data_IF_520079178266
#
_entry.id   IF_520079178266
#
_cell.length_a   1.000
_cell.length_b   1.000
_cell.length_c   1.000
_cell.angle_alpha   90.00
_cell.angle_beta   90.00
_cell.angle_gamma   90.00
#
_symmetry.space_group_name_H-M   'P 1'
#
loop_
_entity.id
_entity.type
_entity.pdbx_description
1 polymer ?
#
# COMPACT_ATOMS: atom_id res chain seq x y z
N UNK A 1 7.56 15.01 18.51
CA UNK A 1 7.01 15.24 17.26
C UNK A 1 5.85 14.73 17.71
N UNK A 2 4.63 15.61 16.80
CA UNK A 2 3.09 16.05 16.46
C UNK A 2 2.60 14.72 16.19
N UNK A 3 1.68 13.58 16.86
CA UNK A 3 1.20 12.38 16.83
C UNK A 3 0.16 12.35 15.64
N UNK A 4 -0.73 14.11 15.87
CA UNK A 4 -1.53 14.13 14.77
C UNK A 4 -1.06 14.30 13.15
N UNK A 5 0.58 15.10 13.56
CA UNK A 5 1.03 14.50 12.15
C UNK A 5 1.31 13.76 11.48
N UNK A 6 1.80 12.51 12.28
CA UNK A 6 2.11 11.40 12.38
C UNK A 6 0.72 10.45 11.81
N UNK A 7 -0.09 10.73 11.88
CA UNK A 7 -0.98 9.73 11.92
C UNK A 7 -1.24 10.52 10.09
N UNK A 8 -1.54 12.14 10.06
CA UNK A 8 -1.57 12.34 8.61
C UNK A 8 -1.12 12.03 8.09
N UNK A 9 0.37 11.81 8.08
CA UNK A 9 1.39 11.70 7.42
C UNK A 9 1.32 9.95 6.89
N UNK A 10 0.67 9.09 7.66
CA UNK A 10 0.54 7.73 7.32
C UNK A 10 -0.64 7.68 6.50
N UNK A 11 -1.80 8.55 6.73
CA UNK A 11 -2.72 8.64 6.18
C UNK A 11 -2.52 8.65 4.64
N UNK A 12 -1.82 9.84 3.93
CA UNK A 12 -1.59 10.41 3.11
C UNK A 12 -0.49 9.08 2.40
N UNK A 13 0.45 8.64 3.18
CA UNK A 13 1.02 7.61 2.31
C UNK A 13 -0.10 6.29 1.71
N UNK A 14 -0.65 6.13 2.90
CA UNK A 14 -1.69 5.04 2.06
C UNK A 14 -2.36 5.30 0.95
N UNK A 15 -2.80 6.60 0.54
CA UNK A 15 -3.50 7.20 -0.45
C UNK A 15 -2.68 7.09 -1.53
N UNK A 16 -1.37 7.61 -1.50
CA UNK A 16 -0.49 7.61 -2.25
C UNK A 16 -0.04 6.13 -2.97
N UNK A 17 0.30 5.19 -2.19
CA UNK A 17 0.48 3.55 -2.13
C UNK A 17 -0.62 3.03 -2.75
N UNK A 18 -1.66 3.12 -2.63
CA UNK A 18 -3.11 2.68 -3.18
C UNK A 18 -2.94 2.82 -4.64
N UNK A 19 -2.67 4.41 -4.98
CA UNK A 19 -2.36 4.55 -6.68
C UNK A 19 -0.84 3.85 -7.26
N UNK A 20 -0.09 4.14 -6.31
CA UNK A 20 1.10 3.32 -6.84
C UNK A 20 0.98 1.76 -7.37
N UNK A 21 0.50 1.42 -6.27
CA UNK A 21 0.33 -0.33 -6.47
C UNK A 21 -0.86 -0.47 -7.41
N UNK A 22 -1.72 0.68 -7.43
CA UNK A 22 -2.54 0.04 -8.56
C UNK A 22 -1.99 0.06 -9.80
N UNK A 23 -1.30 1.57 -10.47
CA UNK A 23 -0.67 1.04 -11.41
C UNK A 23 0.72 0.03 -11.39
N UNK A 24 1.28 -0.23 -10.49
CA UNK A 24 2.49 -0.97 -10.85
C UNK A 24 1.30 -2.46 -11.04
N UNK A 25 0.52 -2.81 -10.66
CA UNK A 25 -0.50 -4.18 -10.88
C UNK A 25 -0.67 -4.23 -12.57
N UNK A 26 -1.53 -2.58 -12.49
CA UNK A 26 -1.77 -3.12 -14.23
C UNK A 26 -0.70 -2.58 -15.34
N UNK A 27 0.36 -2.11 -15.37
CA UNK A 27 1.21 -1.54 -16.02
C UNK A 27 2.84 -2.66 -16.28
N UNK A 28 2.96 -3.13 -15.07
CA UNK A 28 4.02 -3.60 -14.74
C UNK A 28 5.28 -3.03 -14.37
N UNK A 29 5.16 -1.62 -14.42
CA UNK A 29 6.17 -0.88 -14.53
C UNK A 29 7.33 -1.35 -13.26
N UNK A 30 8.45 -0.82 -13.06
CA UNK A 30 9.40 -1.08 -12.79
C UNK A 30 8.89 -0.38 -10.93
N UNK A 31 8.90 -0.83 -9.71
CA UNK A 31 8.89 0.17 -8.58
C UNK A 31 9.88 1.14 -8.32
N UNK A 32 10.80 1.51 -8.53
CA UNK A 32 12.07 2.24 -8.98
C UNK A 32 11.01 3.65 -9.34
N UNK A 33 10.64 3.54 -10.75
CA UNK A 33 10.22 4.11 -11.52
C UNK A 33 8.98 5.01 -11.02
N UNK A 34 7.98 3.91 -10.66
CA UNK A 34 6.76 4.60 -10.00
C UNK A 34 6.97 5.25 -9.13
N UNK A 35 7.98 5.29 -7.60
CA UNK A 35 7.84 5.91 -6.46
C UNK A 35 8.79 7.36 -7.04
N UNK A 36 9.52 7.20 -8.06
CA UNK A 36 10.08 8.66 -8.91
C UNK A 36 8.97 9.17 -9.37
N UNK A 37 8.00 9.02 -10.24
CA UNK A 37 6.99 9.37 -10.41
C UNK A 37 6.11 10.33 -9.32
N UNK A 38 6.09 9.51 -8.47
CA UNK A 38 5.07 9.96 -7.71
C UNK A 38 5.39 11.06 -6.39
N UNK A 39 7.14 10.96 -6.07
CA UNK A 39 7.49 11.97 -5.89
C UNK A 39 8.29 13.24 -6.33
N UNK A 40 7.91 13.23 -7.51
CA UNK A 40 8.10 14.39 -8.46
C UNK A 40 6.37 14.95 -8.95
N UNK A 41 5.41 14.21 -8.52
CA UNK A 41 4.39 14.63 -8.86
C UNK A 41 3.58 14.88 -6.99
N UNK A 42 4.05 14.92 -6.18
CA UNK A 42 3.36 14.95 -4.98
C UNK A 42 4.21 15.88 -4.09
N UNK A 43 3.88 16.81 -3.39
CA UNK A 43 4.35 16.83 -1.88
C UNK A 43 4.92 16.37 -1.23
N UNK A 44 6.11 15.27 -1.03
CA UNK A 44 5.93 14.34 -0.17
C UNK A 44 6.68 14.77 1.58
N UNK A 45 6.56 16.14 1.27
CA UNK A 45 6.39 17.03 3.03
C UNK A 45 5.67 16.84 3.67
N UNK A 46 4.70 16.72 3.33
CA UNK A 46 3.36 16.50 3.99
C UNK A 46 2.90 14.52 3.87
N UNK A 47 3.97 14.10 3.35
CA UNK A 47 3.31 12.39 3.73
C UNK A 47 4.70 12.06 4.21
N UNK A 48 4.65 10.37 4.75
CA UNK A 48 5.53 9.80 5.92
C UNK A 48 5.83 8.91 4.69
N UNK A 49 7.31 9.77 3.76
CA UNK A 49 7.69 9.31 3.25
C UNK A 49 8.53 7.71 3.15
N UNK A 50 9.00 7.74 4.32
CA UNK A 50 9.08 5.96 4.46
C UNK A 50 8.45 4.99 5.02
N UNK A 51 7.28 5.51 5.37
CA UNK A 51 6.10 4.54 5.49
C UNK A 51 5.72 4.54 4.13
N UNK A 52 5.82 5.54 3.15
CA UNK A 52 5.13 4.85 1.54
C UNK A 52 5.84 4.46 1.52
N UNK A 53 7.65 4.39 1.37
CA UNK A 53 8.46 3.35 0.38
C UNK A 53 8.01 2.08 0.87
N UNK A 54 7.99 1.87 2.41
CA UNK A 54 7.61 0.59 3.25
C UNK A 54 6.71 -0.06 2.66
N UNK A 55 5.76 0.38 2.30
CA UNK A 55 4.12 -0.23 2.22
C UNK A 55 4.76 -0.60 0.37
N UNK A 56 5.13 0.35 -0.32
CA UNK A 56 5.50 0.36 -2.08
C UNK A 56 6.29 -0.61 -2.17
N UNK A 57 6.91 -1.31 -1.46
CA UNK A 57 8.61 -2.20 -1.60
C UNK A 57 7.98 -3.42 -0.85
N UNK A 58 7.48 -3.65 -0.09
CA UNK A 58 7.27 -4.78 0.86
C UNK A 58 6.19 -5.67 0.40
N UNK A 59 4.85 -4.95 0.14
CA UNK A 59 3.81 -5.19 -0.56
C UNK A 59 3.60 -6.29 -1.41
N UNK A 60 4.49 -5.94 -2.30
CA UNK A 60 4.81 -6.92 -3.61
C UNK A 60 6.00 -8.48 -3.70
N UNK A 61 6.66 -7.41 -2.63
CA UNK A 61 7.33 -8.62 -2.01
C UNK A 61 7.02 -9.72 -0.99
N UNK A 62 5.91 -9.62 -0.77
CA UNK A 62 4.91 -10.24 0.49
C UNK A 62 3.82 -10.64 -0.25
N UNK A 63 3.74 -10.83 -1.44
CA UNK A 63 2.20 -11.25 -2.00
C UNK A 63 1.38 -12.08 -1.77
N UNK A 64 2.21 -13.43 -1.61
CA UNK A 64 1.84 -15.02 -1.38
C UNK A 64 1.20 -14.80 0.11
N UNK A 65 2.25 -14.47 1.04
CA UNK A 65 1.82 -14.32 2.31
C UNK A 65 0.76 -13.65 2.97
N UNK A 66 0.01 -12.21 2.15
CA UNK A 66 -0.60 -11.54 2.13
C UNK A 66 -1.75 -11.79 1.61
N UNK A 67 -1.91 -12.37 0.89
CA UNK A 67 -2.93 -12.77 0.04
C UNK A 67 -3.78 -14.38 0.61
N UNK A 68 -2.91 -15.28 1.19
CA UNK A 68 -2.73 -15.91 2.24
C UNK A 68 -4.01 -15.76 3.32
N UNK A 69 -3.56 -14.83 3.64
CA UNK A 69 -4.46 -13.97 5.04
C UNK A 69 -5.87 -13.30 4.65
N UNK A 70 -6.12 -12.94 3.63
CA UNK A 70 -7.46 -12.78 3.27
C UNK A 70 -7.98 -13.38 2.28
N UNK A 71 -7.43 -14.29 1.74
CA UNK A 71 -8.59 -15.41 0.89
C UNK A 71 -9.28 -16.33 1.08
N UNK A 72 -9.15 -16.40 2.60
CA UNK A 72 -10.33 -17.74 2.93
C UNK A 72 -11.46 -16.55 3.28
N UNK A 73 -11.47 -15.91 3.81
CA UNK A 73 -12.68 -14.87 4.11
C UNK A 73 -13.50 -14.56 2.91
N UNK A 74 -12.98 -14.72 1.44
CA UNK A 74 -13.66 -13.91 0.34
C UNK A 74 -14.49 -14.86 0.11
N UNK A 75 -15.90 -14.15 -0.32
CA UNK A 75 -17.05 -14.97 -0.38
C UNK A 75 -16.86 -15.57 -2.15
N UNK A 76 -15.61 -15.59 -2.92
CA UNK A 76 -15.58 -15.35 -4.39
C UNK A 76 -14.04 -15.52 -4.79
N UNK A 77 -13.33 -15.91 -5.92
CA UNK A 77 -12.41 -16.21 -6.48
C UNK A 77 -11.53 -14.77 -5.79
N UNK A 78 -10.39 -14.93 -5.60
CA UNK A 78 -9.72 -14.00 -5.96
C UNK A 78 -9.64 -13.50 -7.26
N UNK A 79 -9.54 -13.99 -8.29
CA UNK A 79 -9.07 -13.60 -9.65
C UNK A 79 -10.51 -12.76 -10.29
N UNK A 80 -11.33 -13.14 -9.38
CA UNK A 80 -12.44 -12.30 -9.37
C UNK A 80 -12.67 -10.78 -9.05
N UNK A 81 -11.58 -10.44 -8.30
CA UNK A 81 -11.50 -9.34 -7.59
C UNK A 81 -11.26 -7.92 -8.31
N UNK A 82 -11.45 -6.71 -8.90
CA UNK A 82 -11.08 -5.91 -9.57
C UNK A 82 -9.80 -5.21 -8.85
N UNK A 83 -9.25 -4.55 -9.85
CA UNK A 83 -7.69 -4.40 -9.14
C UNK A 83 -8.06 -3.23 -8.18
N UNK A 84 -8.88 -2.33 -7.50
CA UNK A 84 -8.67 -1.75 -6.64
C UNK A 84 -8.66 -2.43 -5.22
N UNK A 85 -9.74 -2.97 -5.51
CA UNK A 85 -9.99 -4.44 -4.60
C UNK A 85 -8.96 -4.95 -4.35
N UNK A 86 -8.29 -5.59 -5.08
CA UNK A 86 -7.27 -6.41 -4.97
C UNK A 86 -5.81 -5.90 -3.92
N UNK A 87 -6.46 -4.16 -4.66
CA UNK A 87 -5.08 -3.40 -3.70
C UNK A 87 -5.31 -2.64 -2.78
N UNK A 88 -6.60 -2.78 -2.52
CA UNK A 88 -6.70 -2.30 -0.94
C UNK A 88 -6.80 -3.49 0.18
N UNK A 89 -7.55 -4.64 -0.63
CA UNK A 89 -6.82 -6.03 0.58
C UNK A 89 -5.54 -6.48 0.55
N UNK A 90 -4.47 -5.83 -0.11
CA UNK A 90 -3.62 -6.35 0.10
C UNK A 90 -2.42 -5.35 0.83
N UNK A 91 -3.11 -3.90 0.67
CA UNK A 91 -2.16 -3.26 1.59
C UNK A 91 -2.82 -3.14 3.52
N UNK A 92 -4.33 -3.11 3.33
CA UNK A 92 -5.04 -3.76 5.00
C UNK A 92 -4.40 -5.09 5.26
N UNK A 93 -4.36 -5.88 4.59
CA UNK A 93 -3.89 -7.21 5.43
C UNK A 93 -2.71 -7.32 5.75
N UNK A 94 -1.52 -6.41 4.68
CA UNK A 94 -0.08 -6.43 4.96
C UNK A 94 0.11 -5.45 6.61
N UNK A 95 -0.86 -4.36 6.84
CA UNK A 95 -1.05 -3.81 7.90
C UNK A 95 -1.38 -4.23 9.00
N UNK A 96 -2.19 -5.14 8.87
CA UNK A 96 -2.82 -6.02 10.02
C UNK A 96 -1.74 -6.74 10.20
N UNK A 97 -0.79 -7.98 9.37
CA UNK A 97 0.23 -8.87 9.88
C UNK A 97 1.26 -8.03 10.08
N UNK A 98 2.21 -7.15 9.61
CA UNK A 98 3.16 -6.49 9.74
C UNK A 98 3.20 -4.95 10.57
N UNK A 99 2.55 -4.31 10.64
CA UNK A 99 2.37 -2.91 11.33
C UNK A 99 1.39 -3.28 12.49
N UNK A 100 1.64 -3.93 13.43
CA UNK A 100 -0.03 -3.98 14.48
C UNK A 100 0.75 -2.87 15.77
N UNK A 101 1.40 -2.07 15.37
CA UNK A 101 1.73 -0.56 16.44
C UNK A 101 0.82 0.70 15.59
N UNK A 102 0.32 0.49 14.49
CA UNK A 102 -0.89 1.59 13.67
C UNK A 102 -2.16 1.55 14.67
N UNK A 103 -2.35 3.00 15.09
CA UNK A 103 -3.78 2.51 16.02
C UNK A 103 -4.92 2.84 14.49
N UNK A 104 -5.41 2.32 15.07
CA UNK A 104 -6.80 1.70 14.35
C UNK A 104 -8.33 1.90 15.33
#
# INVERSE_FOLDING_TARGET
>A
MDTIKTIKGKRRARKLVLQALYQWLLSGMELTEIEAQFRVANDMQKVDAEYFCRLLYDIPANIAQIEAEFTPFLDRAIESLNPVELTVLRISSYELLFCPELPY
#
